data_IF_360764676967
#
_entry.id   IF_360764676967
#
_cell.length_a   1.000
_cell.length_b   1.000
_cell.length_c   1.000
_cell.angle_alpha   90.00
_cell.angle_beta   90.00
_cell.angle_gamma   90.00
#
_symmetry.space_group_name_H-M   'P 1'
#
loop_
_entity.id
_entity.type
_entity.pdbx_description
1 polymer ?
#
# COMPACT_ATOMS: atom_id res chain seq x y z
N UNK A 1 8.28 7.32 13.12
CA UNK A 1 7.12 6.16 13.11
C UNK A 1 6.71 5.33 14.60
N UNK A 2 5.35 5.16 15.03
CA UNK A 2 4.93 4.58 16.31
C UNK A 2 4.81 3.16 15.34
N UNK A 3 5.55 1.97 15.59
CA UNK A 3 5.92 0.64 15.19
C UNK A 3 5.09 -0.26 16.34
N UNK A 4 3.23 0.23 16.20
CA UNK A 4 2.56 -0.46 17.06
C UNK A 4 2.41 -1.94 16.50
N UNK A 5 2.66 -2.31 15.29
CA UNK A 5 2.60 -3.48 14.79
C UNK A 5 3.72 -4.47 15.06
N UNK A 6 4.71 -3.57 15.53
CA UNK A 6 6.34 -4.25 15.41
C UNK A 6 5.60 -5.05 17.54
N UNK A 7 4.98 -3.88 17.76
CA UNK A 7 4.79 -4.45 19.27
C UNK A 7 4.38 -5.77 19.59
N UNK A 8 3.43 -5.90 18.77
CA UNK A 8 3.04 -6.92 18.43
C UNK A 8 3.15 -8.39 17.72
N UNK A 9 4.40 -8.22 17.63
CA UNK A 9 4.94 -9.56 16.63
C UNK A 9 4.63 -9.25 15.10
N UNK A 10 4.27 -8.30 14.38
CA UNK A 10 4.41 -7.85 13.09
C UNK A 10 5.28 -7.49 12.65
N UNK A 11 5.93 -7.86 11.16
CA UNK A 11 7.27 -7.51 10.70
C UNK A 11 6.57 -6.57 9.74
N UNK A 12 7.26 -5.22 9.46
CA UNK A 12 6.89 -4.16 8.85
C UNK A 12 7.88 -3.33 8.39
N UNK A 13 7.34 -2.55 6.93
CA UNK A 13 7.93 -1.87 6.01
C UNK A 13 7.39 -0.73 6.11
N UNK A 14 8.03 -0.12 6.44
CA UNK A 14 7.53 1.83 6.19
C UNK A 14 8.63 2.99 5.79
N UNK A 15 8.41 3.17 4.50
CA UNK A 15 9.44 3.71 3.94
C UNK A 15 8.75 5.44 3.60
N UNK A 16 9.35 6.29 3.81
CA UNK A 16 8.55 7.13 3.14
C UNK A 16 8.77 7.70 1.47
N UNK A 17 9.77 7.04 1.39
CA UNK A 17 10.48 7.38 0.06
C UNK A 17 9.47 6.83 -1.47
N UNK A 18 8.97 7.24 -2.31
CA UNK A 18 8.38 6.60 -3.19
C UNK A 18 8.95 5.20 -4.51
N UNK A 19 10.08 5.86 -4.32
CA UNK A 19 10.86 4.46 -5.01
C UNK A 19 11.41 3.76 -4.96
N UNK A 20 11.54 3.36 -3.89
CA UNK A 20 12.47 2.58 -2.56
C UNK A 20 11.06 1.44 -2.04
N UNK A 21 9.86 1.75 -2.02
CA UNK A 21 8.67 1.36 -2.42
C UNK A 21 8.15 0.39 -3.35
N UNK A 22 8.44 1.06 -4.67
CA UNK A 22 8.01 0.80 -5.65
C UNK A 22 8.71 -0.63 -6.17
N UNK A 23 10.33 -0.67 -5.78
CA UNK A 23 11.16 -1.46 -5.72
C UNK A 23 11.47 -2.48 -4.95
N UNK A 24 10.33 -2.59 -4.00
CA UNK A 24 10.44 -3.31 -3.02
C UNK A 24 8.88 -4.43 -3.12
N UNK A 25 8.10 -3.84 -3.82
CA UNK A 25 6.96 -4.80 -4.37
C UNK A 25 7.04 -5.62 -5.14
N UNK A 26 8.28 -5.99 -5.66
CA UNK A 26 7.97 -7.01 -6.84
C UNK A 26 8.97 -8.07 -6.10
N UNK A 27 9.39 -8.20 -4.68
CA UNK A 27 9.77 -9.39 -3.58
C UNK A 27 8.61 -9.51 -2.99
N UNK A 28 7.20 -8.51 -2.78
CA UNK A 28 6.53 -9.37 -1.74
C UNK A 28 5.70 -10.47 -2.27
N UNK A 29 5.50 -11.62 -1.57
CA UNK A 29 4.03 -12.61 -1.74
C UNK A 29 2.63 -12.14 -1.16
N UNK A 30 1.95 -13.40 -2.01
CA UNK A 30 0.74 -13.01 -1.19
C UNK A 30 0.12 -13.25 0.42
N UNK A 31 1.43 -13.55 1.10
CA UNK A 31 1.41 -13.71 2.10
C UNK A 31 1.44 -12.12 3.10
N UNK A 32 1.95 -11.38 1.92
CA UNK A 32 2.06 -10.00 2.90
C UNK A 32 0.87 -9.09 2.85
N UNK A 33 1.36 -8.04 3.22
CA UNK A 33 0.03 -6.89 3.16
C UNK A 33 0.37 -5.56 2.86
N UNK A 34 0.11 -4.54 1.92
CA UNK A 34 -0.18 -3.27 1.84
C UNK A 34 -0.74 -2.31 2.38
N UNK A 35 -0.68 -1.81 3.15
CA UNK A 35 -1.61 -0.55 3.91
C UNK A 35 -1.16 0.64 3.39
N UNK A 36 -1.94 1.45 2.51
CA UNK A 36 -1.65 2.76 1.93
C UNK A 36 -2.96 3.41 2.49
N UNK A 37 -2.04 4.67 2.95
CA UNK A 37 -3.13 5.99 3.36
C UNK A 37 -2.86 7.24 2.64
N UNK A 38 -4.31 7.53 2.49
CA UNK A 38 -4.42 8.79 1.10
C UNK A 38 -5.66 8.98 2.01
N UNK A 39 -5.58 10.55 2.08
CA UNK A 39 -6.89 11.46 2.17
C UNK A 39 -7.54 11.48 0.76
N UNK A 40 -7.17 11.79 -0.52
CA UNK A 40 -7.81 12.23 -1.30
C UNK A 40 -8.34 10.73 -2.01
N UNK A 41 -7.17 9.73 -1.83
CA UNK A 41 -7.34 8.23 -2.86
C UNK A 41 -6.99 8.31 -4.07
N UNK A 42 -6.36 9.99 -4.38
CA UNK A 42 -5.71 9.82 -5.92
C UNK A 42 -5.10 10.12 -6.00
N UNK A 43 -3.88 10.39 -4.94
CA UNK A 43 -2.27 10.70 -5.36
C UNK A 43 -1.23 9.57 -6.32
N UNK A 44 -1.42 9.96 -7.14
CA UNK A 44 0.09 9.28 -7.94
C UNK A 44 0.72 7.83 -7.85
N UNK A 45 1.00 8.35 -6.49
CA UNK A 45 2.12 7.25 -6.56
C UNK A 45 1.45 6.13 -5.63
N UNK A 46 0.28 6.71 -4.71
CA UNK A 46 -0.69 5.58 -3.99
C UNK A 46 -1.08 4.79 -5.24
N UNK A 47 -1.82 5.16 -6.08
CA UNK A 47 -2.15 4.29 -7.34
C UNK A 47 -1.68 4.13 -8.14
N UNK A 48 -0.15 3.67 -8.41
CA UNK A 48 0.69 3.36 -9.00
C UNK A 48 1.21 1.73 -8.30
N UNK A 49 1.49 2.18 -6.69
CA UNK A 49 1.57 1.17 -5.91
C UNK A 49 0.91 -0.62 -5.61
N UNK A 50 -0.96 0.52 -5.81
CA UNK A 50 -2.08 -0.40 -6.06
C UNK A 50 -2.14 -0.86 -7.27
N UNK A 51 -1.93 -0.09 -8.48
CA UNK A 51 -1.49 -1.43 -9.51
C UNK A 51 -0.29 -2.19 -9.86
N UNK A 52 0.58 -1.99 -9.34
CA UNK A 52 1.57 -3.10 -9.47
C UNK A 52 1.41 -4.01 -8.15
N UNK A 53 0.82 -3.60 -7.00
CA UNK A 53 0.22 -4.69 -5.63
C UNK A 53 -0.69 -5.43 -6.47
N UNK A 54 -1.91 -5.35 -7.20
CA UNK A 54 -2.55 -5.90 -7.88
C UNK A 54 -2.06 -6.58 -8.84
N UNK A 55 -1.42 -6.41 -9.59
CA UNK A 55 -0.70 -7.32 -10.56
C UNK A 55 0.28 -8.36 -9.82
N UNK A 56 0.56 -8.09 -8.69
CA UNK A 56 1.47 -8.90 -8.25
C UNK A 56 0.60 -9.76 -7.47
N UNK A 57 -1.21 -9.76 -7.34
CA UNK A 57 -1.58 -10.32 -6.12
C UNK A 57 -1.79 -10.45 -4.61
N UNK A 58 -1.00 -9.23 -4.34
CA UNK A 58 -0.90 -9.07 -2.82
C UNK A 58 -1.87 -8.30 -2.45
N UNK A 59 -2.44 -8.78 -1.37
CA UNK A 59 -3.28 -8.16 -0.47
C UNK A 59 -3.30 -6.66 0.02
N UNK A 60 -4.10 -5.62 -0.70
CA UNK A 60 -3.92 -4.17 -0.15
C UNK A 60 -5.39 -3.54 0.66
N UNK A 61 -5.35 -2.81 1.29
CA UNK A 61 -5.80 -1.79 2.47
C UNK A 61 -5.40 -0.52 1.92
N UNK A 62 -6.64 0.10 1.29
CA UNK A 62 -6.78 1.55 1.29
C UNK A 62 -7.35 2.24 2.05
N UNK A 63 -6.55 3.18 3.33
CA UNK A 63 -7.16 4.19 4.42
C UNK A 63 -7.44 5.35 3.95
N UNK A 64 -8.80 5.66 3.56
CA UNK A 64 -8.81 7.23 3.46
C UNK A 64 -10.29 7.61 3.22
N UNK A 65 -10.15 8.85 3.55
CA UNK A 65 -11.00 9.54 4.02
C UNK A 65 -12.73 10.30 2.93
N UNK A 66 -11.83 9.58 1.73
CA UNK A 66 -12.97 9.87 0.27
C UNK A 66 -13.59 9.09 -0.26
N UNK A 67 -14.96 8.28 0.21
CA UNK A 67 -14.87 7.23 -0.31
C UNK A 67 -15.39 6.87 -1.82
N UNK A 68 -14.88 7.92 -2.39
CA UNK A 68 -15.53 8.41 -4.05
C UNK A 68 -14.12 8.52 -4.46
N UNK A 69 -12.99 7.88 -4.78
CA UNK A 69 -11.63 8.13 -4.88
C UNK A 69 -11.49 7.49 -5.90
N UNK A 70 -12.12 6.45 -6.70
CA UNK A 70 -12.66 5.93 -8.01
C UNK A 70 -11.59 4.81 -8.07
N UNK A 71 -10.87 4.30 -6.82
CA UNK A 71 -9.93 3.35 -7.25
C UNK A 71 -10.72 2.13 -7.38
N UNK A 72 -11.46 1.72 -7.57
CA UNK A 72 -12.13 0.50 -8.59
C UNK A 72 -11.78 0.76 -10.15
N UNK A 73 -11.51 1.22 -10.66
CA UNK A 73 -11.37 1.38 -11.70
C UNK A 73 -9.67 0.34 -12.28
N UNK A 74 -9.10 0.30 -10.60
CA UNK A 74 -7.73 -0.52 -10.59
C UNK A 74 -8.21 -2.01 -10.08
N UNK A 75 -9.04 -1.94 -9.81
CA UNK A 75 -9.52 -3.61 -9.52
C UNK A 75 -9.54 -4.33 -10.88
#
# INVERSE_FOLDING_TARGET
MSNNLEKIGINIICNKDFHTQLLTIPSLTEKDHIILFSKSGRTREILEILKNGIKYKIPITLITSNLNCGYEKYL
#
